data_IF_398193388089
#
_entry.id   IF_398193388089
#
_cell.length_a   1.000
_cell.length_b   1.000
_cell.length_c   1.000
_cell.angle_alpha   90.00
_cell.angle_beta   90.00
_cell.angle_gamma   90.00
#
_symmetry.space_group_name_H-M   'P 1'
#
loop_
_entity.id
_entity.type
_entity.pdbx_description
1 polymer ?
#
# COMPACT_ATOMS: atom_id res chain seq x y z
N UNK A 1 13.02 -14.28 11.69
CA UNK A 1 12.31 -15.08 11.68
C UNK A 1 11.33 -16.66 11.33
N UNK A 2 12.75 -17.11 11.69
CA UNK A 2 12.99 -18.21 11.30
C UNK A 2 12.38 -19.90 11.90
N UNK A 3 12.17 -19.39 12.85
CA UNK A 3 11.31 -19.90 14.63
C UNK A 3 9.62 -19.82 14.75
N UNK A 4 8.94 -19.21 14.04
CA UNK A 4 7.45 -19.44 14.33
C UNK A 4 7.12 -20.92 13.56
N UNK A 5 6.15 -21.41 14.42
CA UNK A 5 5.83 -23.03 14.56
C UNK A 5 4.61 -22.76 13.78
N UNK A 6 3.70 -22.98 12.93
CA UNK A 6 2.53 -23.37 12.49
C UNK A 6 1.68 -24.22 13.09
N UNK A 7 0.56 -24.27 14.03
CA UNK A 7 -0.42 -25.07 13.80
C UNK A 7 -0.87 -25.93 13.02
N UNK A 8 -0.50 -27.11 12.24
CA UNK A 8 -0.77 -27.52 11.08
C UNK A 8 -2.61 -28.35 11.28
N UNK A 9 -2.98 -28.61 12.08
CA UNK A 9 -4.13 -28.75 12.61
C UNK A 9 -5.04 -27.70 12.13
N UNK A 10 -4.35 -26.29 12.49
CA UNK A 10 -5.39 -25.17 11.94
C UNK A 10 -4.76 -24.35 10.89
N UNK A 11 -3.83 -24.84 10.38
CA UNK A 11 -3.53 -24.19 8.67
C UNK A 11 -3.44 -25.37 8.01
N UNK A 12 -4.22 -24.88 6.63
CA UNK A 12 -3.90 -25.73 5.67
C UNK A 12 -3.32 -25.10 4.59
N UNK A 13 -1.95 -25.74 3.73
CA UNK A 13 -1.21 -24.94 2.96
C UNK A 13 -2.13 -25.85 1.55
N UNK A 14 -2.44 -25.16 0.64
CA UNK A 14 -2.43 -24.56 -0.81
C UNK A 14 -1.75 -23.99 -1.80
N UNK A 15 -0.94 -24.50 -3.01
CA UNK A 15 -0.15 -23.74 -3.82
C UNK A 15 -1.60 -23.19 -5.11
N UNK A 16 -2.73 -24.20 -4.65
CA UNK A 16 -3.57 -24.09 -5.81
C UNK A 16 -4.67 -22.78 -5.06
N UNK A 17 -5.06 -21.79 -5.74
CA UNK A 17 -5.81 -20.69 -5.14
C UNK A 17 -7.56 -20.99 -5.55
N UNK A 18 -7.64 -21.88 -6.29
CA UNK A 18 -8.82 -22.63 -6.62
C UNK A 18 -9.43 -22.96 -5.26
N UNK A 19 -9.18 -24.01 -4.68
CA UNK A 19 -9.33 -24.62 -3.53
C UNK A 19 -9.28 -23.96 -2.61
N UNK A 20 -8.16 -23.10 -2.19
CA UNK A 20 -8.11 -21.69 -1.08
C UNK A 20 -9.67 -21.40 -1.44
N UNK A 21 -10.29 -20.78 -2.09
CA UNK A 21 -11.23 -20.13 -2.28
C UNK A 21 -12.32 -20.96 -2.07
N UNK A 22 -12.35 -22.03 -2.41
CA UNK A 22 -13.79 -22.50 -2.18
C UNK A 22 -13.60 -23.30 -1.27
N UNK A 23 -13.07 -23.36 0.16
CA UNK A 23 -12.79 -23.22 1.47
C UNK A 23 -12.96 -21.88 2.44
N UNK A 24 -13.23 -21.21 1.72
CA UNK A 24 -12.67 -19.76 3.06
C UNK A 24 -14.19 -19.04 2.25
N UNK A 25 -14.33 -18.17 3.21
CA UNK A 25 -15.57 -17.19 3.04
C UNK A 25 -14.96 -15.27 3.00
N UNK A 26 -13.85 -15.69 3.48
CA UNK A 26 -13.10 -14.47 3.85
C UNK A 26 -11.43 -14.25 2.85
N UNK A 27 -11.30 -14.27 2.12
CA UNK A 27 -10.56 -13.79 1.44
C UNK A 27 -9.19 -12.71 1.25
N UNK A 28 -8.17 -12.80 1.98
CA UNK A 28 -6.90 -11.87 2.33
C UNK A 28 -6.02 -11.95 0.88
N UNK A 29 -5.84 -10.55 0.28
CA UNK A 29 -4.89 -10.47 -0.86
C UNK A 29 -3.71 -9.89 -0.31
N UNK A 30 -1.91 -10.35 -0.53
CA UNK A 30 -1.34 -9.44 0.09
C UNK A 30 -0.33 -9.90 -0.97
N UNK A 31 -0.25 -10.40 -2.38
CA UNK A 31 0.65 -10.48 -3.75
C UNK A 31 0.69 -8.56 -4.16
N UNK A 32 2.29 -8.46 -3.95
CA UNK A 32 2.53 -7.07 -4.84
C UNK A 32 1.60 -6.86 -6.06
N UNK A 33 1.05 -5.49 -6.41
CA UNK A 33 0.22 -5.12 -6.89
C UNK A 33 0.91 -5.60 -8.17
N UNK A 34 2.00 -5.47 -8.76
CA UNK A 34 2.36 -5.39 -10.06
C UNK A 34 2.30 -7.19 -10.77
N UNK A 35 1.68 -8.47 -9.44
CA UNK A 35 1.88 -9.41 -9.78
C UNK A 35 0.50 -9.88 -9.73
N UNK A 36 -0.57 -9.33 -9.02
CA UNK A 36 -1.61 -9.31 -8.87
C UNK A 36 -2.64 -10.07 -10.19
N UNK A 37 -2.53 -9.41 -11.08
CA UNK A 37 -3.37 -9.87 -12.52
C UNK A 37 -2.91 -10.96 -12.87
N UNK A 38 -1.55 -11.46 -12.77
CA UNK A 38 -0.99 -12.73 -13.49
C UNK A 38 -1.58 -13.82 -12.62
N UNK A 39 -1.30 -13.58 -10.92
CA UNK A 39 -1.87 -14.50 -10.05
C UNK A 39 -3.50 -15.41 -10.08
N UNK A 40 -4.34 -13.68 -10.18
CA UNK A 40 -5.93 -13.86 -10.65
C UNK A 40 -6.25 -15.03 -11.94
N UNK A 41 -5.69 -14.84 -12.97
CA UNK A 41 -5.51 -15.54 -13.87
C UNK A 41 -5.57 -16.97 -13.90
N UNK A 42 -5.45 -17.33 -12.86
CA UNK A 42 -5.55 -18.91 -12.50
C UNK A 42 -6.18 -19.00 -11.78
N UNK A 43 -7.44 -17.91 -11.33
CA UNK A 43 -8.86 -18.01 -10.75
C UNK A 43 -9.98 -18.62 -11.36
N UNK A 44 -10.48 -20.04 -11.61
CA UNK A 44 -11.57 -19.97 -11.83
C UNK A 44 -13.04 -20.45 -11.32
N UNK A 45 -12.64 -20.31 -9.82
CA UNK A 45 -13.93 -20.14 -8.90
C UNK A 45 -14.37 -18.85 -8.76
N UNK A 46 -15.60 -18.43 -8.75
CA UNK A 46 -15.96 -17.34 -8.51
C UNK A 46 -15.65 -16.72 -7.24
N UNK A 47 -15.50 -15.65 -7.16
CA UNK A 47 -15.10 -14.36 -5.76
C UNK A 47 -16.36 -13.68 -5.37
N UNK A 48 -17.73 -13.06 -6.55
CA UNK A 48 -18.46 -12.40 -6.12
C UNK A 48 -19.04 -12.07 -4.87
N UNK A 49 -18.94 -13.32 -4.28
CA UNK A 49 -19.86 -13.52 -3.07
C UNK A 49 -19.21 -13.90 -2.03
N UNK A 50 -17.62 -13.22 -2.16
CA UNK A 50 -16.84 -13.60 -1.20
C UNK A 50 -16.68 -12.14 -0.58
N UNK A 51 -16.49 -12.36 0.87
CA UNK A 51 -15.86 -10.80 1.40
C UNK A 51 -14.17 -10.92 1.10
N UNK A 52 -13.69 -9.91 0.26
CA UNK A 52 -12.49 -9.32 0.12
C UNK A 52 -11.79 -8.78 0.90
N UNK A 53 -10.42 -8.84 1.48
CA UNK A 53 -9.65 -7.96 2.14
C UNK A 53 -8.28 -7.52 1.35
N UNK A 54 -7.82 -6.47 0.90
CA UNK A 54 -6.71 -6.26 0.27
C UNK A 54 -5.61 -5.58 1.28
N UNK A 55 -4.70 -6.21 1.35
CA UNK A 55 -3.76 -5.02 2.06
C UNK A 55 -2.37 -4.93 0.81
N UNK A 56 -2.90 -5.21 0.14
CA UNK A 56 -2.22 -4.51 -1.52
C UNK A 56 -1.77 -2.88 -0.97
N UNK A 57 -0.95 -2.56 -1.66
CA UNK A 57 -0.15 -1.16 -1.49
C UNK A 57 -0.28 -0.13 -2.54
N UNK A 58 -0.79 -0.75 -3.41
CA UNK A 58 -0.31 -0.43 -5.30
C UNK A 58 -1.38 -0.58 -5.92
N UNK A 59 -1.61 -0.10 -7.42
CA UNK A 59 -2.05 0.20 -7.76
C UNK A 59 -1.89 -0.55 -9.36
N UNK A 60 -3.28 -1.08 -9.50
CA UNK A 60 -3.26 -2.34 -10.80
C UNK A 60 -2.86 -1.66 -11.89
N UNK A 61 -1.21 -2.37 -12.42
CA UNK A 61 -0.46 -1.61 -13.64
C UNK A 61 -1.51 -1.97 -14.94
N UNK A 62 -1.16 -1.10 -16.20
CA UNK A 62 -1.60 -1.01 -17.21
C UNK A 62 -3.18 -0.47 -17.01
N UNK A 63 -3.95 -0.91 -16.13
CA UNK A 63 -5.55 -0.52 -15.64
C UNK A 63 -5.72 0.68 -15.36
N UNK A 64 -4.66 1.17 -14.28
CA UNK A 64 -4.64 2.20 -13.15
C UNK A 64 -5.72 2.49 -12.35
N UNK A 65 -5.90 1.13 -11.79
CA UNK A 65 -7.29 1.52 -11.09
C UNK A 65 -6.71 0.75 -9.60
N UNK A 66 -7.12 1.31 -8.52
CA UNK A 66 -7.21 1.22 -7.03
C UNK A 66 -7.33 -0.16 -7.16
N UNK A 67 -6.57 -1.24 -6.48
CA UNK A 67 -7.36 -2.79 -6.24
C UNK A 67 -8.93 -3.28 -6.05
N UNK A 68 -9.79 -2.24 -4.86
CA UNK A 68 -10.89 -2.77 -4.73
C UNK A 68 -11.44 -1.76 -6.28
N UNK A 69 -11.59 -0.89 -7.07
CA UNK A 69 -12.10 -0.90 -7.96
C UNK A 69 -11.27 -2.28 -9.24
N UNK A 70 -10.77 -2.66 -8.81
CA UNK A 70 -10.44 -3.81 -10.16
C UNK A 70 -11.22 -4.82 -9.52
N UNK A 71 -11.23 -5.12 -8.11
CA UNK A 71 -12.07 -6.36 -7.57
C UNK A 71 -13.80 -6.12 -8.34
N UNK A 72 -14.23 -5.23 -7.56
CA UNK A 72 -15.41 -4.37 -8.33
C UNK A 72 -15.80 -4.60 -10.10
N UNK A 73 -14.75 -4.26 -11.01
CA UNK A 73 -14.99 -4.60 -12.14
C UNK A 73 -14.92 -5.59 -13.22
N UNK A 74 -13.40 -6.23 -12.57
CA UNK A 74 -13.36 -7.70 -13.15
C UNK A 74 -14.15 -8.87 -12.70
N UNK A 75 -14.28 -8.88 -11.59
CA UNK A 75 -15.10 -9.98 -10.83
C UNK A 75 -16.50 -9.63 -10.33
N UNK A 76 -17.08 -8.52 -10.29
CA UNK A 76 -18.12 -8.40 -9.70
C UNK A 76 -18.78 -8.64 -8.63
N UNK A 77 -17.54 -7.92 -7.68
CA UNK A 77 -17.40 -8.24 -6.20
C UNK A 77 -18.31 -7.05 -5.75
N UNK A 78 -19.50 -6.56 -5.16
CA UNK A 78 -19.60 -5.54 -4.43
C UNK A 78 -19.44 -4.59 -3.41
N UNK A 79 -19.19 -3.72 -3.86
CA UNK A 79 -17.61 -2.87 -2.54
C UNK A 79 -17.91 -3.29 -1.48
N UNK A 80 -19.84 -3.07 -0.89
CA UNK A 80 -19.78 -3.42 0.81
C UNK A 80 -19.38 -4.63 1.32
N UNK A 81 -18.23 -5.61 0.18
CA UNK A 81 -17.56 -7.05 0.04
C UNK A 81 -16.50 -6.66 0.10
N UNK A 82 -15.98 -5.06 -0.06
CA UNK A 82 -14.35 -5.14 -0.14
C UNK A 82 -13.83 -4.33 0.84
N UNK A 83 -12.76 -4.66 1.53
CA UNK A 83 -12.16 -4.39 2.52
C UNK A 83 -10.90 -3.85 2.42
N UNK A 84 -10.45 -2.69 3.12
CA UNK A 84 -8.79 -2.16 3.01
C UNK A 84 -8.21 -2.28 3.93
N UNK A 85 -6.96 -3.01 4.05
CA UNK A 85 -6.36 -2.97 5.08
C UNK A 85 -4.80 -2.11 5.22
N UNK A 86 -5.01 -0.89 6.05
CA UNK A 86 -3.52 -0.30 6.09
C UNK A 86 -3.47 0.41 7.19
N UNK A 87 -2.17 1.23 7.49
CA UNK A 87 -2.01 1.74 8.57
C UNK A 87 -0.81 1.57 9.00
N UNK A 88 0.48 2.41 9.75
CA UNK A 88 1.76 2.38 10.42
C UNK A 88 1.63 0.46 11.08
N UNK A 89 2.10 -0.40 10.14
CA UNK A 89 2.40 -1.98 10.69
C UNK A 89 3.41 -2.41 9.98
N UNK A 90 4.57 -2.49 10.20
CA UNK A 90 5.89 -3.13 9.68
C UNK A 90 5.76 -4.38 10.38
N UNK A 91 6.20 -5.82 9.32
CA UNK A 91 5.97 -6.93 9.47
C UNK A 91 6.96 -7.43 10.56
N UNK A 92 8.66 -6.96 10.52
CA UNK A 92 9.24 -7.20 11.15
C UNK A 92 9.04 -6.35 12.87
N UNK A 93 8.08 -5.60 12.96
CA UNK A 93 8.27 -4.61 14.53
C UNK A 93 6.88 -5.30 14.87
N UNK A 94 5.59 -5.98 14.15
CA UNK A 94 4.63 -7.34 14.50
C UNK A 94 5.43 -8.38 15.11
N UNK A 95 6.37 -9.12 14.32
CA UNK A 95 7.26 -10.41 14.82
C UNK A 95 7.63 -10.04 16.06
N UNK A 96 8.25 -8.66 16.24
CA UNK A 96 8.78 -8.63 17.70
C UNK A 96 7.54 -8.10 19.05
N UNK A 97 6.48 -8.13 18.59
CA UNK A 97 5.16 -7.48 19.65
C UNK A 97 5.26 -5.89 19.94
N UNK A 98 5.64 -5.50 18.87
CA UNK A 98 5.74 -3.94 18.80
C UNK A 98 4.54 -3.45 18.43
N UNK A 99 4.01 -2.57 19.21
CA UNK A 99 2.69 -2.15 18.96
C UNK A 99 2.36 -1.12 17.63
N UNK A 100 1.35 -1.97 17.05
CA UNK A 100 1.02 -1.58 15.57
C UNK A 100 -0.21 -1.42 15.19
N UNK A 101 -0.52 -0.47 14.69
CA UNK A 101 -2.00 0.09 14.37
C UNK A 101 -2.55 0.00 12.71
N UNK A 102 -3.88 -0.43 12.53
CA UNK A 102 -3.95 -1.35 11.14
C UNK A 102 -5.31 -0.43 11.52
N UNK A 103 -5.98 -0.18 10.34
CA UNK A 103 -7.48 0.47 10.03
C UNK A 103 -7.57 0.17 9.49
N UNK A 104 -9.22 -0.95 9.39
CA UNK A 104 -10.04 -1.73 8.39
C UNK A 104 -11.17 -0.66 7.56
N UNK A 105 -10.70 -0.23 6.48
CA UNK A 105 -11.76 0.18 5.22
C UNK A 105 -12.66 -0.54 4.50
N UNK A 106 -13.81 -0.07 5.01
CA UNK A 106 -14.98 -0.72 4.13
C UNK A 106 -16.34 -0.59 4.30
N UNK A 107 -17.30 -0.14 3.04
CA UNK A 107 -18.34 0.45 3.35
C UNK A 107 -19.27 -0.09 4.17
N UNK A 108 -19.27 -1.14 4.21
CA UNK A 108 -19.95 -2.19 5.39
C UNK A 108 -19.03 -1.92 6.66
N UNK A 109 -19.09 -0.72 7.82
CA UNK A 109 -18.67 -0.81 8.73
C UNK A 109 -18.89 -1.91 10.05
N UNK A 110 -20.40 -2.91 10.06
CA UNK A 110 -20.04 -3.94 10.63
C UNK A 110 -19.28 -4.92 10.36
N UNK A 111 -18.86 -5.26 8.87
CA UNK A 111 -17.78 -6.44 8.82
C UNK A 111 -16.58 -6.12 9.17
N UNK A 112 -16.50 -4.72 8.54
CA UNK A 112 -15.10 -3.67 9.10
C UNK A 112 -14.63 -4.32 10.55
N UNK A 113 -15.85 -3.71 11.19
CA UNK A 113 -15.66 -4.18 12.96
C UNK A 113 -15.61 -5.50 12.94
N UNK A 114 -16.07 -6.56 12.21
CA UNK A 114 -15.90 -7.87 12.62
C UNK A 114 -14.70 -8.40 12.59
N UNK A 115 -14.32 -7.74 11.24
CA UNK A 115 -12.78 -8.64 11.24
C UNK A 115 -11.67 -7.39 11.74
N UNK A 116 -11.84 -6.30 12.31
CA UNK A 116 -11.14 -5.29 12.81
C UNK A 116 -10.72 -6.44 14.43
N UNK A 117 -11.90 -6.88 15.17
CA UNK A 117 -12.19 -7.70 16.18
C UNK A 117 -11.53 -9.09 16.22
N UNK A 118 -11.25 -9.54 15.07
CA UNK A 118 -10.10 -11.21 14.77
C UNK A 118 -8.78 -10.68 14.95
N UNK A 119 -8.35 -9.78 14.44
CA UNK A 119 -7.66 -9.11 13.81
C UNK A 119 -6.87 -8.60 15.46
N UNK A 120 -7.23 -7.68 16.09
CA UNK A 120 -6.79 -7.34 17.37
C UNK A 120 -6.26 -7.96 17.93
N UNK A 121 -5.26 -7.52 18.88
CA UNK A 121 -4.65 -8.59 19.85
C UNK A 121 -3.58 -7.50 20.76
N UNK A 122 -3.27 -8.03 21.74
CA UNK A 122 -2.23 -6.93 22.75
C UNK A 122 -1.31 -6.11 21.86
N UNK A 123 -0.82 -5.69 20.98
CA UNK A 123 0.18 -5.63 20.44
C UNK A 123 -0.73 -5.09 18.89
N UNK A 124 -1.46 -5.39 18.49
CA UNK A 124 -2.14 -4.64 17.33
C UNK A 124 -3.17 -3.93 17.56
N UNK A 125 -3.55 -2.85 17.49
CA UNK A 125 -4.75 -1.74 17.58
C UNK A 125 -5.18 -1.50 16.10
N UNK A 126 -6.59 -1.59 16.17
CA UNK A 126 -7.61 -1.68 15.36
C UNK A 126 -8.64 -0.36 15.09
N UNK A 127 -8.47 -0.24 13.99
CA UNK A 127 -9.39 0.86 13.54
C UNK A 127 -10.53 0.76 12.37
N UNK A 128 -11.75 1.53 12.66
CA UNK A 128 -12.26 1.38 11.16
C UNK A 128 -12.80 2.98 10.46
N UNK A 129 -12.67 2.60 8.95
CA UNK A 129 -12.96 3.54 8.49
C UNK A 129 -13.53 3.03 7.16
N UNK A 130 -14.90 4.37 6.43
CA UNK A 130 -15.35 3.88 5.38
C UNK A 130 -14.87 4.54 4.07
N UNK A 131 -13.58 4.96 4.14
CA UNK A 131 -12.66 5.92 3.20
C UNK A 131 -11.97 4.78 2.61
N UNK A 132 -12.31 3.48 1.66
CA UNK A 132 -11.88 2.84 1.00
C UNK A 132 -10.88 3.23 -0.17
N UNK A 133 -11.23 4.28 -1.18
CA UNK A 133 -10.37 4.68 -2.21
C UNK A 133 -8.86 5.92 -1.59
N UNK A 134 -9.47 6.61 -0.98
CA UNK A 134 -8.53 7.31 -0.06
C UNK A 134 -7.65 6.99 0.79
N UNK A 135 -7.86 5.63 1.31
CA UNK A 135 -6.56 4.63 2.31
C UNK A 135 -5.96 4.22 0.94
N UNK A 136 -6.37 3.73 0.03
CA UNK A 136 -5.81 2.63 -1.13
C UNK A 136 -4.96 4.00 -1.20
N UNK A 137 -5.28 4.93 -1.75
CA UNK A 137 -4.38 6.31 -2.54
C UNK A 137 -3.45 6.34 -1.68
N UNK A 138 -3.62 6.62 -0.60
CA UNK A 138 -2.32 7.06 0.23
C UNK A 138 -1.70 5.91 0.22
N UNK A 139 -1.88 4.76 0.35
CA UNK A 139 -1.11 3.44 0.78
C UNK A 139 -0.32 3.36 -0.22
N UNK A 140 -0.50 3.92 -1.78
CA UNK A 140 0.45 3.88 -2.82
C UNK A 140 1.43 5.31 -2.46
N UNK A 141 0.34 6.54 -2.23
CA UNK A 141 1.42 7.80 -2.07
C UNK A 141 2.60 7.53 -1.29
N UNK A 142 2.21 7.28 0.39
CA UNK A 142 3.23 7.02 1.04
C UNK A 142 4.72 6.46 0.31
N UNK A 143 4.24 5.23 -0.36
CA UNK A 143 5.62 4.52 -1.56
C UNK A 143 6.42 5.39 -1.53
N UNK A 144 5.39 6.32 -2.64
CA UNK A 144 6.68 7.76 -3.57
C UNK A 144 6.96 8.27 -2.65
N UNK A 145 6.87 8.99 -1.79
CA UNK A 145 6.90 10.03 -0.78
C UNK A 145 7.89 9.21 0.00
N UNK A 146 8.20 8.34 0.20
CA UNK A 146 9.17 7.27 0.90
C UNK A 146 10.29 6.73 0.11
N UNK A 147 10.39 6.64 -1.54
CA UNK A 147 11.47 7.16 -2.33
C UNK A 147 12.20 8.71 -2.60
N UNK A 148 11.11 9.35 -2.50
CA UNK A 148 11.51 11.08 -1.64
C UNK A 148 12.61 11.60 -1.32
N UNK A 149 12.16 10.60 0.33
CA UNK A 149 12.45 10.83 1.45
C UNK A 149 13.91 9.77 2.04
N UNK A 150 14.12 9.04 0.65
CA UNK A 150 15.23 8.39 0.53
C UNK A 150 16.30 8.83 0.23
N UNK A 151 15.63 9.37 -1.25
CA UNK A 151 16.60 10.68 -2.25
C UNK A 151 16.91 11.25 -1.56
N UNK A 152 16.46 12.03 -0.88
CA UNK A 152 17.15 13.16 -0.01
C UNK A 152 18.17 12.80 0.96
N UNK A 153 17.86 11.37 1.76
CA UNK A 153 18.60 10.88 2.60
C UNK A 153 19.65 10.73 2.22
N UNK A 154 19.68 10.25 0.69
CA UNK A 154 21.06 9.41 0.45
C UNK A 154 21.72 10.76 -0.19
N UNK A 155 21.63 12.37 -0.61
CA UNK A 155 21.98 13.01 -0.71
C UNK A 155 22.46 13.87 0.33
N UNK A 156 22.21 13.43 1.45
CA UNK A 156 22.76 14.12 2.82
C UNK A 156 21.89 15.42 3.15
N UNK A 157 20.04 15.92 2.20
CA UNK A 157 20.23 17.06 3.16
C UNK A 157 19.46 16.99 4.55
N UNK A 158 19.45 16.18 5.25
CA UNK A 158 19.31 16.47 6.69
C UNK A 158 17.67 16.24 6.85
N UNK A 159 17.56 16.39 8.54
CA UNK A 159 16.39 15.94 9.14
C UNK A 159 15.88 17.31 9.17
N UNK A 160 16.29 18.44 8.70
CA UNK A 160 14.89 19.65 8.95
C UNK A 160 14.86 19.44 7.21
N UNK A 161 15.07 18.95 6.19
CA UNK A 161 14.62 19.11 5.08
C UNK A 161 13.73 17.92 4.87
N UNK A 162 13.87 16.70 5.16
CA UNK A 162 13.30 15.78 5.35
C UNK A 162 11.78 16.24 6.35
N UNK A 163 11.69 16.75 7.30
CA UNK A 163 10.39 17.19 7.93
C UNK A 163 9.37 18.23 6.88
N UNK A 164 10.60 19.08 6.37
CA UNK A 164 9.38 19.68 5.23
C UNK A 164 9.20 18.73 3.99
N UNK A 165 10.15 17.68 3.71
CA UNK A 165 9.37 17.17 3.08
C UNK A 165 8.26 16.35 3.04
N UNK A 166 7.99 15.89 4.45
CA UNK A 166 6.88 14.87 4.67
C UNK A 166 6.02 16.07 4.97
N UNK A 167 5.71 17.19 5.69
CA UNK A 167 5.14 18.10 5.55
C UNK A 167 4.03 18.21 4.62
N UNK A 168 5.05 18.37 3.02
CA UNK A 168 4.89 19.13 1.83
C UNK A 168 4.14 17.59 1.42
N UNK A 169 4.54 16.37 1.73
CA UNK A 169 4.14 15.44 1.11
C UNK A 169 2.69 14.94 1.90
N UNK A 170 2.11 15.32 2.76
CA UNK A 170 1.01 14.66 3.04
C UNK A 170 -0.17 16.22 2.58
N UNK A 171 0.46 17.33 2.42
CA UNK A 171 -0.80 18.08 1.86
C UNK A 171 -0.74 17.90 0.50
N UNK A 172 0.31 17.57 -0.60
CA UNK A 172 0.24 16.95 -1.49
C UNK A 172 -0.91 15.97 -1.95
N UNK A 173 -0.44 14.79 -0.61
CA UNK A 173 -1.58 13.64 -0.70
C UNK A 173 -3.30 13.73 -0.33
N UNK A 174 -3.23 15.17 0.17
CA UNK A 174 -4.58 15.98 0.48
C UNK A 174 -5.41 16.77 -0.94
N UNK A 175 -4.43 17.12 -1.54
CA UNK A 175 -4.62 17.91 -2.74
C UNK A 175 -5.35 17.13 -3.59
N UNK A 176 -4.31 15.97 -3.77
CA UNK A 176 -4.47 14.63 -4.68
C UNK A 176 -6.26 13.99 -4.35
N UNK A 177 -6.40 13.29 -3.10
CA UNK A 177 -7.16 12.82 -2.63
C UNK A 177 -8.92 13.40 -2.61
N UNK A 178 -8.39 14.59 -2.20
CA UNK A 178 -9.81 15.80 -2.20
C UNK A 178 -10.50 15.74 -3.77
N UNK A 179 -9.23 15.97 -4.89
CA UNK A 179 -9.68 15.85 -6.29
C UNK A 179 -9.95 14.78 -6.78
N UNK A 180 -9.54 13.39 -6.61
CA UNK A 180 -10.07 12.07 -7.21
C UNK A 180 -11.15 11.71 -6.47
N UNK A 181 -11.03 11.50 -5.14
CA UNK A 181 -12.01 11.37 -4.57
C UNK A 181 -12.73 11.95 -3.33
N UNK A 182 -13.07 13.06 -3.96
CA UNK A 182 -13.80 13.78 -2.83
C UNK A 182 -14.64 13.46 -1.49
N UNK A 183 -13.91 13.41 -0.34
CA UNK A 183 -14.63 12.85 1.00
C UNK A 183 -14.09 13.65 1.94
N UNK A 184 -14.48 14.28 3.07
CA UNK A 184 -14.71 14.90 4.59
C UNK A 184 -13.74 13.98 5.51
N UNK A 185 -12.86 14.07 5.07
CA UNK A 185 -11.44 13.12 5.62
C UNK A 185 -10.13 14.06 6.61
N UNK A 186 -10.32 13.20 7.59
CA UNK A 186 -8.61 13.96 8.49
C UNK A 186 -7.53 13.17 8.46
N UNK A 187 -6.90 13.97 7.44
CA UNK A 187 -5.14 13.38 7.11
C UNK A 187 -3.83 13.22 7.97
N UNK A 188 -4.28 13.62 9.44
CA UNK A 188 -3.39 13.58 10.19
C UNK A 188 -4.24 12.45 10.92
N UNK A 189 -4.68 11.44 11.01
CA UNK A 189 -5.09 10.03 11.09
C UNK A 189 -4.03 9.36 10.87
N UNK A 190 -3.61 8.00 11.90
CA UNK A 190 -2.63 7.12 11.66
C UNK A 190 -2.51 6.29 10.11
N UNK A 191 -3.67 5.97 9.77
CA UNK A 191 -3.48 5.83 8.47
C UNK A 191 -3.36 6.41 7.03
N UNK A 192 -3.26 7.59 7.00
CA UNK A 192 -2.19 8.58 6.53
C UNK A 192 -1.09 8.79 6.77
N UNK A 193 -1.28 9.87 7.93
CA UNK A 193 0.07 10.96 8.07
C UNK A 193 1.05 9.59 9.28
N UNK A 194 0.50 9.05 10.00
CA UNK A 194 1.11 8.17 11.05
C UNK A 194 1.55 6.94 9.53
N UNK A 195 1.30 6.36 9.08
CA UNK A 195 1.58 5.78 8.06
C UNK A 195 2.79 5.97 6.59
N UNK A 196 2.48 7.03 6.64
CA UNK A 196 3.36 8.04 5.50
C UNK A 196 5.40 8.84 6.53
N UNK A 197 4.47 8.65 7.97
CA UNK A 197 5.70 9.44 8.72
C UNK A 197 6.50 7.62 8.99
N UNK A 198 5.88 6.39 9.59
CA UNK A 198 7.21 5.79 9.47
C UNK A 198 7.72 4.64 8.30
N UNK A 199 6.60 4.93 6.81
CA UNK A 199 7.30 4.60 5.51
C UNK A 199 8.71 5.47 5.29
N UNK A 200 8.57 6.91 5.39
CA UNK A 200 9.46 7.91 5.23
C UNK A 200 10.59 7.95 6.15
N UNK A 201 10.24 7.70 7.78
CA UNK A 201 11.46 7.61 8.38
C UNK A 201 11.76 6.09 8.93
N UNK A 202 11.44 4.85 8.73
CA UNK A 202 11.43 3.89 8.98
C UNK A 202 12.89 3.00 8.00
N UNK A 203 14.16 2.25 8.79
CA UNK A 203 14.91 1.66 7.96
C UNK A 203 14.54 0.06 7.66
N UNK A 204 13.36 0.05 8.17
CA UNK A 204 12.55 -1.24 7.18
C UNK A 204 11.60 -0.58 5.89
N UNK A 205 11.52 0.33 5.48
CA UNK A 205 10.98 0.68 4.42
C UNK A 205 11.58 0.63 3.14
N UNK A 206 11.56 -0.55 1.99
CA UNK A 206 11.79 -0.44 0.92
C UNK A 206 12.17 -0.07 0.76
N UNK A 207 10.76 1.40 0.31
CA UNK A 207 11.05 2.16 -0.93
C UNK A 207 11.93 3.45 -0.48
N UNK A 208 12.00 3.68 0.86
CA UNK A 208 12.82 4.69 1.51
C UNK A 208 14.36 4.10 1.13
N UNK A 209 14.77 2.55 1.38
CA UNK A 209 16.08 2.59 0.91
C UNK A 209 16.31 2.08 -0.47
N UNK A 210 15.22 1.74 -1.14
CA UNK A 210 15.92 2.20 -2.50
C UNK A 210 15.38 3.33 -3.27
N UNK A 211 14.99 5.05 -2.85
CA UNK A 211 15.08 5.95 -2.91
C UNK A 211 16.67 6.62 -2.33
N UNK A 212 17.33 5.92 -1.34
CA UNK A 212 18.63 6.05 -0.89
C UNK A 212 19.73 5.32 -1.59
N UNK A 213 19.07 4.74 -2.20
CA UNK A 213 20.43 3.74 -3.20
C UNK A 213 20.36 4.84 -4.34
N UNK A 214 19.37 5.98 -5.12
CA UNK A 214 19.15 6.36 -6.20
C UNK A 214 19.82 7.74 -5.67
N UNK A 215 19.67 8.18 -4.41
CA UNK A 215 20.40 9.54 -3.57
C UNK A 215 21.69 9.76 -3.92
N UNK A 216 22.05 7.92 -3.65
CA UNK A 216 23.68 7.96 -3.42
C UNK A 216 24.13 7.34 -4.48
N UNK A 217 23.52 7.75 -6.31
CA UNK A 217 24.19 7.46 -7.27
C UNK A 217 23.90 6.40 -7.63
N UNK A 218 23.76 5.31 -7.52
CA UNK A 218 22.51 4.27 -8.09
C UNK A 218 21.95 4.44 -9.02
N UNK A 219 21.96 3.71 -10.56
CA UNK A 219 21.10 3.99 -11.47
C UNK A 219 19.90 3.29 -11.33
N UNK A 220 18.85 3.24 -11.50
CA UNK A 220 17.74 2.73 -11.34
C UNK A 220 17.08 0.95 -11.10
N UNK A 221 17.96 0.70 -12.41
CA UNK A 221 18.47 -1.10 -12.67
C UNK A 221 19.20 -1.60 -11.36
N UNK A 222 20.42 -0.94 -10.99
CA UNK A 222 21.25 -1.35 -10.43
C UNK A 222 20.70 -1.47 -8.53
N UNK A 223 19.84 -0.53 -8.81
CA UNK A 223 19.12 -0.50 -7.16
C UNK A 223 18.12 -1.83 -7.17
N UNK A 224 17.26 -1.48 -8.30
CA UNK A 224 16.07 -3.04 -8.43
C UNK A 224 17.30 -4.23 -8.64
N UNK A 225 17.94 -4.74 -9.28
CA UNK A 225 18.80 -5.49 -9.04
C UNK A 225 19.51 -6.36 -7.48
N UNK A 226 19.68 -4.96 -7.21
CA UNK A 226 20.59 -5.09 -5.38
C UNK A 226 19.45 -5.30 -4.39
N UNK A 227 17.85 -4.98 -4.58
CA UNK A 227 16.98 -5.22 -3.38
C UNK A 227 16.02 -6.72 -3.98
N UNK A 228 16.20 -7.51 -2.72
CA UNK A 228 15.50 -8.55 -2.86
C UNK A 228 14.19 -8.98 -2.80
N UNK A 229 13.50 -7.67 -2.55
CA UNK A 229 12.22 -7.30 -2.94
C UNK A 229 11.88 -6.17 -4.05
N UNK A 230 10.82 -6.02 -4.32
CA UNK A 230 10.39 -4.77 -4.86
C UNK A 230 9.72 -3.63 -4.05
N UNK A 231 10.42 -2.43 -4.54
CA UNK A 231 10.12 -1.03 -4.08
C UNK A 231 8.46 -0.72 -4.99
N UNK A 232 7.47 -0.80 -4.21
CA UNK A 232 6.29 -0.78 -4.88
C UNK A 232 6.17 0.59 -5.48
N UNK A 233 6.26 1.60 -4.43
CA UNK A 233 6.21 2.81 -4.97
C UNK A 233 6.87 3.44 -6.30
N UNK A 234 8.12 2.37 -6.63
CA UNK A 234 8.36 2.47 -8.25
C UNK A 234 7.23 2.74 -9.24
N UNK A 235 6.37 1.55 -9.23
CA UNK A 235 4.80 1.37 -10.15
C UNK A 235 4.05 1.98 -9.68
N UNK A 236 3.95 2.45 -8.48
CA UNK A 236 2.97 3.61 -8.00
C UNK A 236 2.98 4.62 -8.60
N UNK A 237 4.14 5.36 -8.74
CA UNK A 237 4.88 6.59 -9.25
C UNK A 237 4.25 6.34 -10.67
N UNK A 238 4.33 5.63 -11.67
CA UNK A 238 4.06 5.48 -12.61
C UNK A 238 2.59 5.67 -13.17
N UNK A 239 1.41 4.91 -12.41
CA UNK A 239 0.15 5.02 -12.26
C UNK A 239 -0.28 5.71 -11.86
N UNK A 240 0.00 6.51 -10.65
CA UNK A 240 -0.56 8.17 -10.31
C UNK A 240 -0.50 9.00 -10.89
N UNK A 241 0.86 8.99 -11.82
CA UNK A 241 0.95 10.07 -13.04
C UNK A 241 0.17 10.11 -14.12
N UNK A 242 0.03 8.48 -14.51
CA UNK A 242 -1.17 8.72 -15.61
C UNK A 242 -2.35 8.99 -14.98
N UNK A 243 -3.16 8.52 -13.95
CA UNK A 243 -4.58 9.05 -13.18
C UNK A 243 -4.76 10.49 -13.05
N UNK A 244 -3.15 10.99 -12.96
CA UNK A 244 -3.44 12.26 -12.53
C UNK A 244 -3.37 13.24 -13.80
N UNK A 245 -3.10 13.05 -15.02
CA UNK A 245 -2.99 13.22 -16.20
C UNK A 245 -5.10 14.04 -16.45
N UNK A 246 -5.93 12.86 -16.16
CA UNK A 246 -7.11 13.29 -15.75
C UNK A 246 -7.41 14.45 -14.88
N UNK A 247 -6.56 14.53 -14.07
CA UNK A 247 -7.36 15.61 -12.51
C UNK A 247 -6.50 16.88 -12.80
N UNK A 248 -5.13 16.84 -13.46
CA UNK A 248 -3.98 17.84 -13.27
C UNK A 248 -3.86 18.71 -11.72
N UNK A 249 -3.76 17.67 -10.56
CA UNK A 249 -3.27 18.07 -9.35
C UNK A 249 -1.88 18.23 -9.71
N UNK A 250 -1.92 19.52 -8.94
CA UNK A 250 -0.49 20.31 -8.59
C UNK A 250 0.37 18.98 -7.42
N UNK A 251 1.51 18.34 -8.00
CA UNK A 251 1.86 17.36 -7.30
C UNK A 251 3.52 17.43 -8.04
N UNK A 252 4.00 18.53 -7.28
CA UNK A 252 5.58 18.27 -7.08
C UNK A 252 6.58 17.72 -7.04
N UNK A 253 6.55 16.83 -5.64
CA UNK A 253 6.93 15.85 -5.24
C UNK A 253 6.75 14.27 -6.22
N UNK A 254 5.50 14.07 -6.55
CA UNK A 254 5.63 12.73 -7.49
C UNK A 254 6.33 12.72 -8.94
N UNK A 255 6.20 14.64 -9.14
CA UNK A 255 6.61 14.65 -10.00
C UNK A 255 8.43 14.33 -10.36
N UNK A 256 8.90 15.14 -9.33
CA UNK A 256 10.59 14.79 -9.44
C UNK A 256 10.67 13.52 -9.08
N UNK A 257 9.44 12.60 -8.12
CA UNK A 257 10.17 11.30 -8.22
C UNK A 257 10.26 10.41 -9.98
N UNK A 258 9.45 10.69 -10.33
CA UNK A 258 8.95 10.21 -11.77
C UNK A 258 9.88 10.87 -12.74
N UNK A 259 10.60 12.29 -12.59
CA UNK A 259 11.31 12.49 -13.68
C UNK A 259 12.80 11.37 -12.74
N UNK A 260 13.12 11.40 -11.65
CA UNK A 260 14.20 10.65 -11.57
C UNK A 260 14.00 9.59 -11.80
N UNK A 261 13.10 8.73 -11.82
CA UNK A 261 13.26 7.05 -11.49
C UNK A 261 12.80 6.99 -12.99
N UNK A 262 12.19 7.10 -13.96
CA UNK A 262 11.40 6.77 -14.68
C UNK A 262 12.23 7.57 -16.16
N UNK A 263 12.22 8.99 -15.51
CA UNK A 263 12.80 9.48 -17.32
C UNK A 263 14.56 9.70 -17.48
N UNK A 264 15.00 9.92 -16.48
CA UNK A 264 16.50 10.05 -16.34
C UNK A 264 17.51 8.87 -16.50
N UNK A 265 16.73 7.77 -16.52
CA UNK A 265 17.09 6.41 -16.25
C UNK A 265 17.19 5.84 -16.66
N UNK A 266 16.57 6.17 -18.20
CA UNK A 266 16.20 5.66 -19.33
C UNK A 266 17.20 5.59 -20.42
#
# INVERSE_FOLDING_TARGET
>A
LTGVKFDTRRITFSSNINDVVKESDTLIFVTPSPYLKAHLKKLKTKIKDKFIITAIKGIVPDDNVIVSEYFTKEYGVPPENIAVLAGPCHAEEVALERLSYLTIACPDKDKARIFARRLGSSFIKTSVSDDVAGIEYSSVLKNVYAIAAGICSGLKYGDNFQAVLISNAIQEMNRFLNTVHPLNRNVDESVYLGDLLVTGYSNFSRNRTFGTMIGKGYSVKSAQIEMEMIAEGYYGTKCIKEINKHHHVNMPILDAVYNICLLYTS
#
